data_IF_265774161526
#
_entry.id   IF_265774161526
#
_cell.length_a   1.000
_cell.length_b   1.000
_cell.length_c   1.000
_cell.angle_alpha   90.00
_cell.angle_beta   90.00
_cell.angle_gamma   90.00
#
_symmetry.space_group_name_H-M   'P 1'
#
loop_
_entity.id
_entity.type
_entity.pdbx_description
1 polymer ?
#
# COMPACT_ATOMS: atom_id res chain seq x y z
N UNK A 1 3.28 9.78 7.34
CA UNK A 1 2.36 8.08 7.74
C UNK A 1 2.72 7.57 5.83
N UNK A 2 2.49 8.24 5.15
CA UNK A 2 2.69 7.30 3.76
C UNK A 2 3.97 6.84 3.57
N UNK A 3 5.20 7.34 4.06
CA UNK A 3 6.21 6.40 3.02
C UNK A 3 6.52 5.49 4.21
N UNK A 4 5.96 5.23 5.61
CA UNK A 4 5.67 4.04 6.17
C UNK A 4 4.86 2.94 5.88
N UNK A 5 3.61 3.29 4.83
CA UNK A 5 3.57 2.33 4.48
C UNK A 5 3.55 1.73 3.34
N UNK A 6 4.77 2.48 3.04
CA UNK A 6 5.10 2.08 1.34
C UNK A 6 6.99 1.29 1.96
N UNK A 7 7.31 1.65 2.92
CA UNK A 7 8.72 0.69 3.03
C UNK A 7 8.04 -0.78 4.02
N UNK A 8 6.54 -0.12 4.06
CA UNK A 8 6.42 -2.22 4.80
C UNK A 8 5.86 -2.86 3.56
N UNK A 9 5.21 -2.24 2.66
CA UNK A 9 4.79 -3.16 1.25
C UNK A 9 6.27 -3.34 0.73
N UNK A 10 7.15 -2.35 0.45
CA UNK A 10 8.45 -3.05 -0.12
C UNK A 10 9.11 -4.24 0.69
N UNK A 11 9.10 -3.83 1.98
CA UNK A 11 9.74 -5.16 2.27
C UNK A 11 9.03 -6.65 2.12
N UNK A 12 7.45 -6.06 2.30
CA UNK A 12 7.20 -7.89 2.67
C UNK A 12 6.90 -8.05 1.31
N UNK A 13 6.93 -7.10 -0.47
CA UNK A 13 6.86 -7.79 -1.26
C UNK A 13 8.39 -8.96 -1.46
N UNK A 14 9.60 -7.84 -1.09
CA UNK A 14 10.95 -7.90 -1.19
C UNK A 14 11.46 -9.51 -0.84
N UNK A 15 10.67 -9.68 0.92
CA UNK A 15 11.00 -11.09 1.52
C UNK A 15 10.20 -12.33 1.11
N UNK A 16 9.02 -11.75 1.01
CA UNK A 16 8.34 -12.88 -0.41
C UNK A 16 9.16 -12.95 -1.66
N UNK A 17 9.52 -12.39 -2.39
CA UNK A 17 10.39 -12.66 -3.42
C UNK A 17 11.98 -13.25 -3.23
N UNK A 18 12.51 -13.12 -2.52
CA UNK A 18 13.33 -13.48 -2.22
C UNK A 18 13.13 -15.10 -1.42
N UNK A 19 12.22 -15.05 -0.67
CA UNK A 19 11.45 -16.77 -0.25
C UNK A 19 11.58 -17.68 -1.33
N UNK A 20 10.53 -17.02 -2.26
CA UNK A 20 9.57 -17.53 -3.82
C UNK A 20 11.15 -18.29 -4.37
N UNK A 21 11.99 -17.35 -4.63
CA UNK A 21 13.52 -17.78 -5.21
C UNK A 21 14.18 -18.65 -4.71
N UNK A 22 14.25 -18.59 -3.50
CA UNK A 22 14.86 -19.77 -2.76
C UNK A 22 14.20 -21.28 -1.94
N UNK A 23 12.93 -20.80 -2.04
CA UNK A 23 12.09 -22.03 -2.17
C UNK A 23 11.94 -22.76 -3.72
N UNK A 24 12.06 -22.08 -4.44
CA UNK A 24 11.85 -23.29 -5.57
C UNK A 24 12.42 -22.70 -6.87
N UNK A 25 13.64 -23.41 -6.13
CA UNK A 25 14.73 -23.09 -7.02
C UNK A 25 15.53 -24.37 -7.14
N UNK A 26 15.96 -24.66 -8.57
CA UNK A 26 15.54 -26.13 -9.58
C UNK A 26 16.39 -26.92 -8.67
N UNK A 27 17.60 -26.42 -7.66
CA UNK A 27 18.15 -27.71 -6.70
C UNK A 27 16.83 -28.21 -5.81
N UNK A 28 15.99 -27.47 -4.85
CA UNK A 28 15.26 -27.94 -3.96
C UNK A 28 13.87 -27.86 -4.60
N UNK A 29 13.15 -27.88 -5.76
CA UNK A 29 11.99 -28.30 -6.26
C UNK A 29 12.24 -28.53 -7.81
N UNK A 30 12.42 -29.48 -8.27
CA UNK A 30 12.87 -30.33 -9.89
C UNK A 30 11.19 -30.13 -10.33
N UNK A 31 10.30 -31.01 -9.70
CA UNK A 31 8.90 -30.94 -10.60
C UNK A 31 7.79 -29.53 -9.99
N UNK A 32 7.47 -28.68 -11.58
CA UNK A 32 6.45 -27.70 -11.28
C UNK A 32 5.33 -28.07 -10.69
N UNK A 33 4.71 -27.75 -9.63
CA UNK A 33 3.28 -27.58 -9.30
C UNK A 33 2.53 -26.99 -9.95
N UNK A 34 1.44 -27.56 -10.55
CA UNK A 34 0.57 -27.49 -11.71
C UNK A 34 -0.83 -26.71 -10.97
N UNK A 35 -0.59 -25.80 -10.22
CA UNK A 35 -1.64 -24.94 -9.80
C UNK A 35 -2.16 -23.95 -10.28
N UNK A 36 -3.58 -23.68 -11.17
CA UNK A 36 -3.11 -22.40 -11.59
C UNK A 36 -4.64 -21.34 -11.21
N UNK A 37 -5.33 -21.80 -10.01
CA UNK A 37 -6.32 -20.74 -9.69
C UNK A 37 -6.22 -21.22 -8.19
N UNK A 38 -6.33 -20.05 -7.16
CA UNK A 38 -6.54 -20.16 -5.60
C UNK A 38 -7.79 -19.30 -5.44
N UNK A 39 -8.69 -19.40 -5.68
CA UNK A 39 -10.24 -18.09 -5.40
C UNK A 39 -9.77 -17.49 -3.93
N UNK A 40 -9.69 -18.34 -3.03
CA UNK A 40 -9.68 -17.75 -1.44
C UNK A 40 -7.91 -16.85 -1.31
N UNK A 41 -7.15 -17.44 -2.27
CA UNK A 41 -5.45 -16.51 -1.98
C UNK A 41 -5.79 -15.16 -2.76
N UNK A 42 -6.88 -15.09 -3.78
CA UNK A 42 -7.53 -14.17 -4.96
C UNK A 42 -7.86 -13.29 -4.09
N UNK A 43 -9.14 -13.46 -2.85
CA UNK A 43 -9.51 -12.45 -2.04
C UNK A 43 -8.67 -11.93 -1.17
N UNK A 44 -8.00 -12.53 -0.78
CA UNK A 44 -7.19 -11.87 0.71
C UNK A 44 -6.29 -11.29 -0.20
N UNK A 45 -5.21 -11.37 -0.75
CA UNK A 45 -4.69 -10.27 -1.42
C UNK A 45 -5.09 -9.11 -2.11
N UNK A 46 -6.64 -9.14 -2.28
CA UNK A 46 -7.21 -7.94 -2.88
C UNK A 46 -8.12 -7.13 -2.02
N UNK A 47 -8.31 -7.52 -0.71
CA UNK A 47 -8.85 -6.74 0.42
C UNK A 47 -7.74 -6.44 1.28
N UNK A 48 -6.79 -6.75 1.22
CA UNK A 48 -5.26 -6.53 1.84
C UNK A 48 -4.87 -5.14 1.65
N UNK A 49 -4.59 -4.85 0.33
CA UNK A 49 -4.49 -3.31 -0.14
C UNK A 49 -5.79 -2.25 -0.31
N UNK A 50 -6.79 -2.68 -0.09
CA UNK A 50 -7.95 -2.00 -0.44
C UNK A 50 -7.85 -1.12 1.44
N UNK A 51 -7.90 -2.25 2.46
CA UNK A 51 -7.69 -1.59 3.09
C UNK A 51 -6.57 -1.13 3.69
N UNK A 52 -5.25 -1.15 3.16
CA UNK A 52 -4.42 0.04 3.41
C UNK A 52 -4.53 1.13 3.09
N UNK A 53 -5.45 1.35 1.57
CA UNK A 53 -5.75 2.54 1.12
C UNK A 53 -6.59 3.24 1.93
N UNK A 54 -7.54 2.57 2.49
CA UNK A 54 -8.19 2.97 2.92
C UNK A 54 -8.37 4.11 4.33
N UNK A 55 -7.31 2.80 5.35
CA UNK A 55 -6.54 3.67 6.03
C UNK A 55 -5.53 4.96 6.07
N UNK A 56 -5.16 5.22 4.57
CA UNK A 56 -4.46 6.03 4.61
C UNK A 56 -5.31 7.46 3.90
N UNK A 57 -6.22 7.12 3.41
CA UNK A 57 -7.28 7.87 2.85
C UNK A 57 -7.87 8.76 4.16
N UNK A 58 -8.47 7.56 4.75
CA UNK A 58 -9.22 8.27 6.71
C UNK A 58 -8.51 10.20 6.96
N UNK A 59 -7.74 10.12 7.35
CA UNK A 59 -6.47 11.20 8.01
C UNK A 59 -5.83 12.10 6.72
N UNK A 60 -6.23 11.39 5.50
CA UNK A 60 -6.02 12.62 4.60
C UNK A 60 -7.16 13.63 4.01
N UNK A 61 -7.98 13.08 4.30
CA UNK A 61 -9.59 13.71 4.10
C UNK A 61 -9.58 14.64 4.94
N UNK A 62 -9.48 14.12 6.27
CA UNK A 62 -9.65 15.26 7.94
C UNK A 62 -8.33 16.43 7.46
N UNK A 63 -7.20 15.99 6.95
CA UNK A 63 -6.28 17.09 6.76
C UNK A 63 -6.98 18.40 5.52
N UNK A 64 -7.37 17.56 4.42
CA UNK A 64 -7.52 18.38 2.88
C UNK A 64 -8.69 19.64 4.00
N UNK A 65 -9.74 18.36 4.53
CA UNK A 65 -11.12 19.71 4.78
C UNK A 65 -10.47 20.62 6.00
N UNK A 66 -9.83 20.48 6.92
CA UNK A 66 -8.64 21.10 7.64
C UNK A 66 -8.39 22.58 6.69
N UNK A 67 -7.32 22.27 5.65
CA UNK A 67 -6.84 23.33 5.24
C UNK A 67 -8.02 24.04 4.48
N UNK A 68 -9.43 23.95 3.87
CA UNK A 68 -10.25 24.41 3.09
C UNK A 68 -10.54 25.50 4.20
N UNK A 69 -11.24 24.82 5.58
CA UNK A 69 -12.00 25.97 6.49
C UNK A 69 -10.99 26.60 6.76
N UNK A 70 -9.66 27.06 6.67
CA UNK A 70 -8.94 27.94 7.31
C UNK A 70 -8.58 28.90 6.43
N UNK A 71 -9.19 29.10 5.09
CA UNK A 71 -9.37 30.51 3.66
C UNK A 71 -10.18 31.10 3.96
N UNK A 72 -11.46 30.58 5.18
CA UNK A 72 -12.55 31.45 4.67
C UNK A 72 -12.57 32.77 5.29
N UNK A 73 -11.55 33.05 6.24
CA UNK A 73 -11.24 34.69 7.34
C UNK A 73 -9.75 34.82 7.50
N UNK A 74 -9.17 35.06 6.37
CA UNK A 74 -7.73 35.34 6.41
C UNK A 74 -7.62 36.75 7.68
N UNK A 75 -6.86 36.61 8.26
CA UNK A 75 -6.63 38.15 9.38
C UNK A 75 -5.69 38.77 8.09
N UNK A 76 -4.97 38.27 7.60
CA UNK A 76 -3.85 38.85 6.39
C UNK A 76 -3.62 38.20 5.12
N UNK A 77 -4.02 39.06 4.06
CA UNK A 77 -3.97 38.39 2.45
C UNK A 77 -2.43 39.43 2.07
N UNK A 78 -2.00 38.59 1.39
CA UNK A 78 -0.87 38.96 0.70
C UNK A 78 -0.67 38.83 -0.75
N UNK A 79 -0.65 39.68 -1.72
CA UNK A 79 -0.62 39.60 -3.27
C UNK A 79 0.81 39.44 -3.59
N UNK A 80 0.97 38.25 -3.99
CA UNK A 80 2.81 38.72 -4.86
C UNK A 80 2.23 38.88 -6.28
N UNK A 81 3.37 39.88 -6.78
CA UNK A 81 3.00 40.52 -8.42
C UNK A 81 4.75 39.71 -9.05
#
# INVERSE_FOLDING_TARGET
DIFFFLVVIFTVVFWLGTKILYRFHYTNQSLPERINHHTNLELIWSILPSLIILSIAFPSLTLIYSLDDQVETPGLTVKVV
#
